data_IF_176713569437
#
_entry.id   IF_176713569437
#
_cell.length_a   1.000
_cell.length_b   1.000
_cell.length_c   1.000
_cell.angle_alpha   90.00
_cell.angle_beta   90.00
_cell.angle_gamma   90.00
#
_symmetry.space_group_name_H-M   'P 1'
#
loop_
_entity.id
_entity.type
_entity.pdbx_description
1 polymer ?
#
# COMPACT_ATOMS: atom_id res chain seq x y z
N UNK A 1 -28.37 -28.19 5.49
CA UNK A 1 -27.05 -27.96 5.08
C UNK A 1 -26.28 -27.20 5.69
N UNK A 2 -24.99 -27.53 6.10
CA UNK A 2 -24.62 -26.43 6.92
C UNK A 2 -23.54 -25.54 5.78
N UNK A 3 -24.05 -24.37 5.77
CA UNK A 3 -23.10 -23.62 4.63
C UNK A 3 -22.01 -23.65 5.36
N UNK A 4 -20.81 -23.82 4.17
CA UNK A 4 -19.20 -24.33 4.63
C UNK A 4 -19.00 -22.66 5.63
N UNK A 5 -18.03 -22.83 6.20
CA UNK A 5 -17.88 -21.73 7.11
C UNK A 5 -16.49 -21.01 6.39
N UNK A 6 -16.41 -21.50 5.01
CA UNK A 6 -15.44 -21.11 4.64
C UNK A 6 -15.60 -20.72 3.33
N UNK A 7 -17.01 -20.46 3.47
CA UNK A 7 -17.12 -19.85 1.69
C UNK A 7 -17.65 -18.07 2.04
N UNK A 8 -16.23 -17.24 1.70
CA UNK A 8 -16.88 -15.53 1.89
C UNK A 8 -17.67 -15.26 0.49
N UNK A 9 -18.58 -14.38 0.67
CA UNK A 9 -19.34 -14.01 -0.39
C UNK A 9 -18.81 -12.91 -1.53
N UNK A 10 -18.27 -13.27 -2.91
CA UNK A 10 -17.53 -12.69 -3.32
C UNK A 10 -17.94 -11.13 -3.93
N UNK A 11 -19.32 -11.55 -3.75
CA UNK A 11 -19.76 -9.83 -4.07
C UNK A 11 -20.37 -9.06 -2.59
N UNK A 12 -20.05 -10.03 -1.52
CA UNK A 12 -19.85 -9.02 -0.13
C UNK A 12 -19.57 -7.55 -0.57
N UNK A 13 -19.54 -6.36 0.27
CA UNK A 13 -19.61 -5.40 -0.01
C UNK A 13 -17.88 -5.03 1.15
N UNK A 14 -16.70 -4.68 0.46
CA UNK A 14 -15.44 -4.36 0.87
C UNK A 14 -14.93 -3.74 2.15
N UNK A 15 -14.30 -4.59 2.98
CA UNK A 15 -14.09 -3.90 4.36
C UNK A 15 -12.73 -3.69 4.41
N UNK A 16 -11.82 -2.40 4.74
CA UNK A 16 -10.85 -1.77 4.74
C UNK A 16 -10.35 -1.17 5.82
N UNK A 17 -8.94 -1.55 6.48
CA UNK A 17 -8.24 -1.01 7.01
C UNK A 17 -7.08 -0.12 7.29
N UNK A 18 -6.91 0.98 7.35
CA UNK A 18 -5.96 2.07 7.00
C UNK A 18 -5.64 2.61 8.56
N UNK A 19 -3.97 2.32 8.73
CA UNK A 19 -3.27 2.04 9.73
C UNK A 19 -1.99 3.31 9.70
N UNK A 20 -2.54 4.64 10.30
CA UNK A 20 -1.53 5.63 10.24
C UNK A 20 0.09 5.39 11.06
N UNK A 21 1.00 6.28 10.53
CA UNK A 21 2.45 6.47 10.84
C UNK A 21 2.08 7.25 12.36
N UNK A 22 3.68 7.02 13.03
CA UNK A 22 3.30 7.66 14.62
C UNK A 22 4.73 7.24 15.28
N UNK A 23 5.34 6.55 14.77
CA UNK A 23 6.84 5.85 15.91
C UNK A 23 5.93 5.13 16.71
N UNK A 24 6.71 5.10 18.02
CA UNK A 24 6.19 3.48 18.98
C UNK A 24 4.89 3.91 19.31
N UNK A 25 4.40 4.67 19.35
CA UNK A 25 2.46 4.89 19.58
C UNK A 25 2.04 4.15 18.47
N UNK A 26 2.29 3.48 17.57
CA UNK A 26 1.55 2.24 17.10
C UNK A 26 0.93 1.64 17.86
N UNK A 27 1.87 1.08 19.16
CA UNK A 27 1.23 0.20 19.99
C UNK A 27 -0.64 0.61 20.73
N UNK A 28 -0.35 1.62 20.73
CA UNK A 28 -1.91 2.94 20.84
C UNK A 28 -2.85 2.49 19.72
N UNK A 29 -2.26 2.07 18.51
CA UNK A 29 -2.99 1.51 17.52
C UNK A 29 -3.30 -0.26 17.15
N UNK A 30 -2.14 -0.38 17.73
CA UNK A 30 -2.22 -2.73 17.85
C UNK A 30 -3.49 -2.33 19.31
N UNK A 31 -3.70 -1.40 20.29
CA UNK A 31 -4.20 -2.27 21.30
C UNK A 31 -5.60 -1.79 21.14
N UNK A 32 -6.04 -0.47 20.18
CA UNK A 32 -7.51 -0.03 19.76
C UNK A 32 -7.69 -1.07 18.84
N UNK A 33 -6.62 -1.80 17.76
CA UNK A 33 -7.23 -2.83 17.14
C UNK A 33 -7.84 -3.75 17.33
N UNK A 34 -6.95 -4.56 18.72
CA UNK A 34 -7.37 -5.69 19.85
C UNK A 34 -8.67 -5.40 20.02
N UNK A 35 -9.08 -4.67 20.44
CA UNK A 35 -10.39 -4.11 21.13
C UNK A 35 -11.74 -3.99 20.30
N UNK A 36 -11.47 -3.66 19.10
CA UNK A 36 -12.10 -3.62 18.04
C UNK A 36 -12.22 -5.05 17.10
N UNK A 37 -10.78 -6.00 17.23
CA UNK A 37 -11.20 -7.62 17.17
C UNK A 37 -12.35 -8.50 18.30
N UNK A 38 -11.80 -7.90 19.55
CA UNK A 38 -12.69 -8.59 20.58
C UNK A 38 -13.85 -8.11 20.50
N UNK A 39 -14.70 -6.93 20.11
CA UNK A 39 -15.66 -6.54 19.92
C UNK A 39 -16.44 -7.58 18.89
N UNK A 40 -15.64 -7.43 17.38
CA UNK A 40 -16.16 -8.83 16.49
C UNK A 40 -16.53 -9.94 17.18
N UNK A 41 -15.54 -10.43 17.78
CA UNK A 41 -15.54 -11.84 18.11
C UNK A 41 -16.67 -11.87 19.59
N UNK A 42 -17.04 -10.74 20.38
CA UNK A 42 -18.20 -10.70 20.98
C UNK A 42 -19.28 -10.69 20.17
N UNK A 43 -19.81 -10.08 18.89
CA UNK A 43 -20.82 -10.20 18.04
C UNK A 43 -21.11 -11.05 17.31
N UNK A 44 -19.89 -12.13 16.81
CA UNK A 44 -20.33 -13.37 16.60
C UNK A 44 -20.70 -14.50 17.51
N UNK A 45 -20.34 -14.11 19.13
CA UNK A 45 -21.01 -15.02 19.56
C UNK A 45 -22.26 -14.84 19.98
N UNK A 46 -22.41 -13.49 20.14
CA UNK A 46 -23.99 -13.52 20.14
C UNK A 46 -24.84 -13.85 19.36
N UNK A 47 -25.06 -13.38 17.85
CA UNK A 47 -25.03 -13.93 17.05
C UNK A 47 -25.19 -15.52 16.45
N UNK A 48 -24.40 -16.47 17.01
CA UNK A 48 -24.44 -17.87 17.05
C UNK A 48 -23.12 -17.96 15.64
N UNK A 49 -22.60 -17.55 15.20
CA UNK A 49 -21.76 -18.14 14.43
C UNK A 49 -20.57 -18.28 14.84
N UNK A 50 -20.21 -18.02 16.40
CA UNK A 50 -19.22 -18.76 17.05
C UNK A 50 -19.44 -19.28 18.45
N UNK A 51 -18.71 -20.46 18.69
CA UNK A 51 -19.31 -20.99 19.98
C UNK A 51 -18.98 -20.19 21.28
N UNK A 52 -19.57 -20.03 22.13
CA UNK A 52 -19.75 -19.12 23.32
C UNK A 52 -18.15 -19.74 24.16
N UNK A 53 -17.85 -20.83 24.18
CA UNK A 53 -16.34 -21.27 24.48
C UNK A 53 -15.30 -20.80 23.69
N UNK A 54 -15.50 -20.84 22.42
CA UNK A 54 -14.28 -20.22 21.45
C UNK A 54 -13.74 -19.23 21.86
N UNK A 55 -12.52 -19.21 22.86
CA UNK A 55 -11.69 -17.81 22.83
C UNK A 55 -10.35 -17.92 21.60
N UNK A 56 -10.27 -19.00 20.78
CA UNK A 56 -9.33 -18.16 19.88
C UNK A 56 -9.33 -16.96 19.45
N UNK A 57 -8.35 -16.14 18.77
CA UNK A 57 -8.09 -14.47 18.65
C UNK A 57 -8.28 -14.35 17.64
N UNK A 58 -9.41 -13.36 17.06
CA UNK A 58 -9.13 -13.26 15.34
C UNK A 58 -8.70 -12.88 14.77
N UNK A 59 -7.46 -12.79 13.47
CA UNK A 59 -6.67 -12.55 12.58
C UNK A 59 -7.06 -11.85 11.73
N UNK A 60 -6.78 -9.92 11.84
CA UNK A 60 -7.42 -9.21 11.35
C UNK A 60 -7.54 -9.13 9.43
N UNK A 61 -6.55 -10.28 9.27
CA UNK A 61 -6.89 -10.85 7.40
C UNK A 61 -8.12 -10.95 7.06
N UNK A 62 -8.33 -12.39 8.38
CA UNK A 62 -9.44 -12.67 7.84
C UNK A 62 -10.93 -11.97 7.76
N UNK A 63 -10.79 -10.89 8.15
CA UNK A 63 -12.09 -9.88 8.34
C UNK A 63 -11.67 -8.38 7.67
N UNK A 64 -10.48 -8.14 7.44
CA UNK A 64 -10.76 -7.02 6.00
C UNK A 64 -9.91 -7.63 4.66
N UNK A 65 -10.39 -6.83 3.97
CA UNK A 65 -10.45 -7.35 2.52
C UNK A 65 -8.86 -6.47 1.67
N UNK A 66 -8.80 -5.69 2.71
CA UNK A 66 -7.28 -5.17 2.02
C UNK A 66 -6.68 -3.93 3.51
N UNK A 67 -5.85 -4.33 4.32
CA UNK A 67 -4.90 -3.72 5.20
C UNK A 67 -4.00 -2.77 4.26
N UNK A 68 -3.63 -0.99 4.29
CA UNK A 68 -2.71 -0.51 4.18
C UNK A 68 -2.00 0.24 5.57
N UNK A 69 -1.00 0.83 5.30
CA UNK A 69 -0.16 1.39 6.46
C UNK A 69 0.89 2.13 5.73
N UNK A 70 1.19 2.95 6.52
CA UNK A 70 2.49 4.35 7.06
C UNK A 70 3.18 4.04 8.19
N UNK A 71 4.53 4.21 7.61
CA UNK A 71 5.21 4.25 8.59
C UNK A 71 5.44 2.69 9.33
N UNK A 72 5.74 3.36 10.64
CA UNK A 72 5.04 2.20 11.90
C UNK A 72 3.73 1.71 11.40
N UNK A 73 2.29 2.62 11.16
CA UNK A 73 1.18 1.68 10.45
C UNK A 73 1.52 0.62 9.50
N UNK A 74 2.48 0.92 8.57
CA UNK A 74 3.14 0.21 7.48
C UNK A 74 3.43 -1.37 8.22
N UNK A 75 4.41 -1.18 8.92
CA UNK A 75 5.06 -2.45 9.77
C UNK A 75 4.00 -3.29 10.13
N UNK A 76 2.86 -2.45 10.82
CA UNK A 76 1.71 -3.62 11.70
C UNK A 76 0.59 -3.79 10.21
N UNK A 77 0.51 -3.08 9.22
CA UNK A 77 -0.05 -3.96 8.10
C UNK A 77 0.55 -5.14 7.56
N UNK A 78 1.75 -5.16 7.79
CA UNK A 78 2.31 -6.15 7.12
C UNK A 78 2.87 -7.43 8.32
N UNK A 79 2.50 -7.04 9.41
CA UNK A 79 2.69 -8.06 10.91
C UNK A 79 1.32 -8.64 10.57
N UNK A 80 0.16 -8.12 10.39
CA UNK A 80 -1.42 -8.75 10.27
C UNK A 80 -2.07 -9.33 9.00
N UNK A 81 -1.64 -8.74 8.09
CA UNK A 81 -2.18 -9.01 6.69
C UNK A 81 -0.67 -10.28 6.23
N UNK A 82 0.41 -9.83 6.02
CA UNK A 82 1.04 -10.29 4.87
C UNK A 82 1.64 -11.66 5.63
N UNK A 83 1.80 -11.61 7.23
CA UNK A 83 2.28 -12.39 7.60
C UNK A 83 1.56 -13.17 9.04
N UNK A 84 -0.37 -12.71 8.69
CA UNK A 84 -1.52 -13.15 9.06
C UNK A 84 -1.24 -13.25 10.76
N UNK A 85 -0.80 -12.46 11.24
CA UNK A 85 -0.50 -12.68 12.87
C UNK A 85 -2.12 -11.97 14.07
N UNK A 86 -2.66 -11.96 14.88
CA UNK A 86 -3.60 -11.68 15.49
C UNK A 86 -2.96 -10.34 16.15
N UNK A 87 -3.91 -9.50 17.08
CA UNK A 87 -3.10 -8.89 17.60
C UNK A 87 -2.20 -8.37 18.39
N UNK A 88 -2.75 -9.65 19.11
CA UNK A 88 -1.73 -9.45 20.53
C UNK A 88 -0.63 -10.31 20.04
N UNK A 89 -0.07 -11.48 18.86
CA UNK A 89 1.17 -11.68 18.65
C UNK A 89 2.10 -10.67 17.80
N UNK A 90 1.59 -9.52 17.08
CA UNK A 90 1.65 -8.35 16.41
C UNK A 90 1.95 -7.17 17.29
N UNK A 91 1.49 -7.12 18.84
CA UNK A 91 2.19 -6.39 20.21
C UNK A 91 2.99 -7.32 20.50
N UNK A 92 3.15 -8.30 20.28
CA UNK A 92 4.46 -8.74 21.20
C UNK A 92 6.08 -8.54 20.23
N UNK A 93 5.71 -8.54 19.15
CA UNK A 93 6.37 -8.58 18.07
C UNK A 93 7.29 -7.07 17.90
N UNK A 94 6.03 -5.68 18.03
CA UNK A 94 6.45 -4.67 17.70
C UNK A 94 6.52 -3.95 18.96
N UNK A 95 6.52 -4.72 19.94
CA UNK A 95 7.50 -4.19 21.58
C UNK A 95 8.58 -4.83 21.58
N UNK A 96 9.09 -6.03 20.73
CA UNK A 96 10.24 -6.51 20.95
C UNK A 96 10.98 -5.26 19.73
N UNK A 97 10.67 -4.85 18.12
CA UNK A 97 10.91 -4.55 17.50
C UNK A 97 11.66 -2.65 17.65
N UNK A 98 10.41 -2.40 18.53
CA UNK A 98 10.57 -1.06 19.49
C UNK A 98 11.76 -0.98 20.28
N UNK A 99 11.57 -1.86 21.32
CA UNK A 99 12.79 -2.37 22.62
C UNK A 99 14.45 -2.40 21.58
N UNK A 100 14.55 -2.85 20.61
CA UNK A 100 15.60 -3.13 19.82
C UNK A 100 16.02 -1.60 19.08
N UNK A 101 15.17 -1.19 18.84
CA UNK A 101 15.42 0.19 17.79
C UNK A 101 15.69 1.09 18.75
N UNK A 102 14.90 1.51 19.84
CA UNK A 102 15.12 2.59 20.77
C UNK A 102 16.22 2.92 21.65
N UNK A 103 16.95 1.20 22.30
CA UNK A 103 18.04 1.03 23.06
C UNK A 103 19.36 1.78 22.25
N UNK A 104 19.55 1.40 20.94
CA UNK A 104 20.34 1.96 20.09
C UNK A 104 20.63 3.10 19.61
N UNK A 105 20.04 4.41 20.24
CA UNK A 105 20.17 5.98 19.88
C UNK A 105 21.09 6.41 19.66
N UNK A 106 21.14 7.01 18.78
CA UNK A 106 22.81 7.40 18.48
C UNK A 106 23.13 8.65 18.82
N UNK A 107 22.55 8.76 20.34
CA UNK A 107 22.95 10.03 21.11
C UNK A 107 24.09 9.93 22.35
N UNK A 108 24.76 10.35 22.15
CA UNK A 108 25.64 10.69 23.26
C UNK A 108 25.64 11.39 24.53
N UNK A 109 25.63 10.76 25.97
CA UNK A 109 25.03 11.38 26.99
C UNK A 109 26.30 12.15 27.49
N UNK A 110 26.69 13.86 27.34
CA UNK A 110 28.05 14.30 27.77
C UNK A 110 27.59 15.44 29.06
N UNK A 111 28.06 14.56 30.67
CA UNK A 111 27.52 15.51 31.49
C UNK A 111 25.99 16.02 31.45
N UNK A 112 25.22 15.28 30.78
CA UNK A 112 23.59 15.20 31.19
C UNK A 112 23.14 15.55 29.72
N UNK A 113 24.08 16.50 28.96
CA UNK A 113 23.39 16.89 27.57
C UNK A 113 23.54 15.93 26.54
N UNK A 114 22.36 15.77 25.53
CA UNK A 114 22.27 14.89 24.80
C UNK A 114 23.47 15.46 23.21
N UNK A 115 24.15 15.19 23.18
CA UNK A 115 25.01 15.22 22.25
C UNK A 115 24.71 14.17 20.78
N UNK A 116 24.47 15.03 19.64
CA UNK A 116 23.92 13.96 18.94
C UNK A 116 25.23 13.54 17.77
N UNK A 117 25.55 12.46 17.59
CA UNK A 117 26.53 12.03 16.96
C UNK A 117 26.78 11.77 15.36
N UNK A 118 25.25 11.62 14.85
CA UNK A 118 25.11 11.44 13.33
C UNK A 118 24.02 12.60 13.04
N UNK A 119 23.79 13.31 12.13
CA UNK A 119 22.23 14.07 11.52
C UNK A 119 21.36 13.91 11.98
N UNK A 120 21.35 12.51 11.96
CA UNK A 120 20.32 11.20 12.01
C UNK A 120 19.85 10.30 13.53
N UNK A 121 18.60 10.52 14.12
CA UNK A 121 19.11 9.80 15.46
C UNK A 121 19.28 8.34 15.29
N UNK A 122 18.26 7.54 14.89
CA UNK A 122 18.17 6.38 14.59
C UNK A 122 19.25 5.77 13.32
N UNK A 123 19.80 4.33 13.52
CA UNK A 123 20.02 3.87 12.38
C UNK A 123 19.30 2.79 11.27
N UNK A 124 18.99 3.04 10.05
CA UNK A 124 18.59 2.30 9.44
C UNK A 124 18.76 0.85 9.55
N UNK A 125 20.28 0.45 9.74
CA UNK A 125 20.62 -0.72 9.91
C UNK A 125 19.89 -1.46 11.12
N UNK A 126 19.57 -1.25 12.09
CA UNK A 126 19.73 -1.34 13.29
C UNK A 126 18.14 -1.86 12.90
N UNK A 127 17.37 -0.84 12.36
CA UNK A 127 15.89 -1.15 12.11
C UNK A 127 15.69 -2.35 11.04
N UNK A 128 16.60 -2.38 10.03
CA UNK A 128 16.93 -3.75 9.22
C UNK A 128 16.86 -5.11 9.90
N UNK A 129 17.79 -5.03 10.70
CA UNK A 129 18.66 -6.32 11.59
C UNK A 129 17.05 -6.84 12.31
N UNK A 130 16.61 -5.45 13.37
CA UNK A 130 15.19 -6.35 13.46
C UNK A 130 14.08 -6.84 13.25
N UNK A 131 14.09 -5.94 12.28
CA UNK A 131 12.74 -6.67 10.81
C UNK A 131 13.45 -7.89 11.16
N UNK A 132 14.61 -7.98 9.86
CA UNK A 132 14.85 -9.32 9.65
C UNK A 132 15.27 -10.96 10.95
N UNK A 133 15.06 -10.43 12.08
CA UNK A 133 15.21 -11.06 13.00
C UNK A 133 13.67 -11.24 13.44
N UNK A 134 13.14 -10.08 13.53
CA UNK A 134 11.68 -11.13 13.78
C UNK A 134 10.82 -11.51 12.94
N UNK A 135 11.29 -11.68 11.76
CA UNK A 135 10.77 -12.55 10.61
C UNK A 135 11.16 -14.26 10.63
N UNK A 136 12.68 -14.07 10.90
CA UNK A 136 13.13 -15.80 11.64
C UNK A 136 12.46 -16.25 12.43
N UNK A 137 12.72 -15.27 13.63
CA UNK A 137 11.63 -15.38 15.17
C UNK A 137 10.15 -16.28 14.47
N UNK A 138 9.39 -15.15 13.22
CA UNK A 138 8.25 -15.84 12.86
C UNK A 138 8.01 -17.13 11.84
N UNK A 139 9.67 -17.80 11.59
CA UNK A 139 9.58 -19.00 10.74
C UNK A 139 9.82 -18.76 9.25
N UNK A 140 10.13 -17.14 8.95
CA UNK A 140 10.21 -16.92 7.59
C UNK A 140 12.14 -16.80 7.52
N UNK A 141 12.41 -16.59 6.42
CA UNK A 141 13.54 -16.25 5.85
C UNK A 141 14.16 -14.52 6.01
N UNK A 142 15.20 -14.13 6.21
CA UNK A 142 15.59 -12.97 6.62
C UNK A 142 15.27 -11.74 5.44
N UNK A 143 15.34 -12.58 4.15
CA UNK A 143 15.16 -11.91 2.74
C UNK A 143 13.48 -12.15 2.17
N UNK A 144 12.69 -12.92 3.27
CA UNK A 144 11.63 -12.71 2.61
C UNK A 144 10.86 -11.47 1.85
N UNK A 145 10.17 -12.22 1.25
CA UNK A 145 9.64 -11.56 -0.51
C UNK A 145 7.98 -10.74 0.55
N UNK A 146 8.24 -9.41 -0.10
CA UNK A 146 7.00 -8.70 -0.03
C UNK A 146 5.42 -9.79 -0.68
N UNK A 147 5.84 -10.31 -2.13
CA UNK A 147 4.98 -10.63 -2.75
C UNK A 147 4.51 -12.22 -1.99
N UNK A 148 3.16 -12.27 -1.59
CA UNK A 148 2.43 -12.98 -1.11
C UNK A 148 2.39 -14.80 -1.99
N UNK A 149 3.08 -15.55 -1.94
CA UNK A 149 3.04 -16.60 -3.38
C UNK A 149 1.95 -17.74 -2.98
N UNK A 150 2.18 -17.55 -1.34
CA UNK A 150 1.43 -18.76 -0.59
C UNK A 150 -0.75 -18.03 -1.02
N UNK A 151 -1.08 -16.79 -0.80
CA UNK A 151 -2.22 -16.59 -1.03
C UNK A 151 -2.19 -15.92 -2.89
N UNK A 152 -1.81 -15.81 -3.79
CA UNK A 152 -1.90 -14.85 -4.63
C UNK A 152 -1.30 -15.92 -5.73
N UNK A 153 -1.22 -15.82 -6.84
CA UNK A 153 -0.92 -16.61 -8.19
C UNK A 153 -1.61 -15.42 -9.17
N UNK A 154 -0.12 -15.41 -9.72
CA UNK A 154 -0.48 -14.83 -11.45
C UNK A 154 -1.30 -15.32 -12.21
N UNK A 155 -2.35 -15.10 -12.92
CA UNK A 155 -2.82 -15.54 -14.11
C UNK A 155 -2.36 -15.24 -15.65
N UNK A 156 -2.22 -15.63 -16.51
CA UNK A 156 -1.61 -15.03 -17.38
C UNK A 156 -3.01 -14.59 -17.78
N UNK A 157 -3.55 -13.73 -18.07
CA UNK A 157 -4.80 -13.51 -19.19
C UNK A 157 -4.84 -13.76 -20.81
N UNK A 158 -5.16 -14.72 -20.92
CA UNK A 158 -4.79 -15.06 -22.49
C UNK A 158 -5.43 -13.86 -22.99
N UNK A 159 -4.22 -13.27 -24.20
CA UNK A 159 -4.07 -11.47 -24.26
C UNK A 159 -5.53 -11.19 -24.96
N UNK A 160 -6.29 -11.12 -23.81
CA UNK A 160 -7.89 -10.44 -24.39
C UNK A 160 -7.48 -9.97 -24.91
N UNK A 161 -8.91 -10.40 -26.36
CA UNK A 161 -8.80 -9.60 -27.49
C UNK A 161 -9.91 -8.42 -26.87
N UNK A 162 -9.06 -7.39 -27.20
CA UNK A 162 -9.07 -6.08 -27.00
C UNK A 162 -10.48 -5.84 -28.00
N UNK A 163 -11.73 -5.15 -26.59
CA UNK A 163 -12.81 -4.92 -27.24
C UNK A 163 -13.18 -4.25 -29.09
N UNK A 164 -13.26 -4.73 -30.06
CA UNK A 164 -13.06 -4.02 -31.01
C UNK A 164 -13.46 -2.52 -31.14
N UNK A 165 -13.43 -1.98 -30.16
CA UNK A 165 -14.33 -0.64 -29.92
C UNK A 165 -12.77 0.39 -29.08
N UNK A 166 -11.96 -0.27 -28.98
CA UNK A 166 -10.80 0.24 -28.08
C UNK A 166 -10.02 1.12 -29.50
N UNK A 167 -9.85 2.29 -29.43
CA UNK A 167 -9.11 2.99 -30.26
C UNK A 167 -7.42 2.72 -30.64
N UNK A 168 -6.81 1.90 -29.86
CA UNK A 168 -5.91 0.67 -30.20
C UNK A 168 -6.17 -0.51 -30.27
N UNK A 169 -7.36 -0.86 -30.62
CA UNK A 169 -7.71 -2.35 -31.35
C UNK A 169 -7.07 -1.94 -33.14
N UNK A 170 -6.49 -1.20 -33.34
CA UNK A 170 -6.41 -1.16 -34.72
C UNK A 170 -4.63 -1.55 -34.58
N UNK A 171 -3.97 -1.77 -33.32
CA UNK A 171 -2.49 -2.25 -33.23
C UNK A 171 -2.61 -3.88 -32.67
N UNK A 172 -3.07 -4.48 -33.32
CA UNK A 172 -3.30 -5.78 -33.35
C UNK A 172 -2.06 -5.78 -35.00
N UNK A 173 -0.75 -6.53 -34.43
CA UNK A 173 0.03 -6.98 -34.85
C UNK A 173 -0.34 -7.62 -36.41
N UNK A 174 -0.44 -7.30 -37.33
CA UNK A 174 0.01 -7.57 -38.54
C UNK A 174 0.37 -9.64 -38.14
N UNK A 175 -0.25 -10.26 -38.45
CA UNK A 175 0.18 -12.23 -38.60
C UNK A 175 1.14 -11.80 -39.82
N UNK A 176 1.93 -11.95 -39.51
CA UNK A 176 3.27 -12.05 -40.89
C UNK A 176 3.11 -13.45 -40.96
N UNK A 177 2.64 -13.96 -42.03
CA UNK A 177 2.67 -14.73 -42.94
C UNK A 177 3.61 -14.16 -44.12
N UNK A 178 4.98 -15.28 -43.71
CA UNK A 178 5.99 -15.19 -44.66
C UNK A 178 5.56 -14.99 -45.87
N UNK A 179 6.27 -13.87 -46.53
CA UNK A 179 6.00 -13.13 -47.86
C UNK A 179 5.25 -12.41 -48.13
N UNK A 180 6.27 -11.04 -48.11
CA UNK A 180 6.48 -9.94 -48.92
C UNK A 180 6.74 -8.64 -48.02
N UNK A 181 8.18 -8.31 -48.78
CA UNK A 181 8.57 -6.92 -47.67
C UNK A 181 8.34 -5.68 -48.87
N UNK A 182 7.29 -4.80 -48.80
CA UNK A 182 7.64 -3.44 -49.51
C UNK A 182 8.68 -2.68 -48.87
N UNK A 183 9.88 -1.99 -48.88
CA UNK A 183 10.87 -1.31 -48.32
C UNK A 183 9.72 -0.09 -47.85
N UNK A 184 9.66 0.30 -47.11
CA UNK A 184 9.55 2.13 -46.11
C UNK A 184 10.51 2.32 -46.26
N UNK A 185 11.08 3.33 -47.46
CA UNK A 185 12.24 4.14 -47.28
C UNK A 185 12.40 5.53 -46.46
N UNK A 186 13.59 5.56 -45.57
CA UNK A 186 13.55 6.52 -44.89
C UNK A 186 13.47 7.79 -45.64
N UNK A 187 12.10 8.77 -44.42
CA UNK A 187 12.48 10.05 -45.10
C UNK A 187 13.40 11.05 -44.14
N UNK A 188 14.18 11.98 -45.15
CA UNK A 188 15.37 12.48 -45.04
C UNK A 188 14.24 14.06 -44.01
N UNK A 189 15.24 13.77 -43.03
CA UNK A 189 14.78 15.08 -42.00
C UNK A 189 16.01 16.36 -42.05
N UNK A 190 15.34 17.06 -43.10
CA UNK A 190 16.58 18.31 -43.22
C UNK A 190 16.84 19.32 -42.46
N UNK A 191 17.77 19.16 -40.99
CA UNK A 191 18.29 20.10 -40.12
C UNK A 191 18.76 21.12 -40.82
N UNK A 192 18.38 22.20 -41.22
CA UNK A 192 18.68 23.42 -41.50
C UNK A 192 19.02 24.62 -41.06
N UNK A 193 20.62 24.27 -40.62
CA UNK A 193 21.33 25.23 -39.94
C UNK A 193 21.55 26.70 -40.87
N UNK A 194 20.99 27.68 -40.14
CA UNK A 194 20.98 28.86 -41.12
C UNK A 194 22.66 29.62 -40.49
N UNK A 195 23.87 29.47 -40.74
CA UNK A 195 25.01 30.45 -40.78
C UNK A 195 25.23 31.00 -42.10
N UNK A 196 24.80 32.66 -42.20
CA UNK A 196 25.05 33.31 -42.62
C UNK A 196 26.84 33.32 -43.25
N UNK A 197 27.78 33.63 -44.21
CA UNK A 197 28.46 34.61 -45.19
C UNK A 197 29.10 33.57 -46.11
N UNK A 198 28.93 34.23 -47.22
CA UNK A 198 30.27 34.68 -48.23
C UNK A 198 30.89 33.14 -49.30
N UNK A 199 30.96 33.12 -50.50
CA UNK A 199 30.79 33.86 -51.51
C UNK A 199 31.04 32.97 -52.77
N UNK A 200 30.73 33.43 -54.09
CA UNK A 200 31.49 33.29 -55.07
C UNK A 200 31.79 32.06 -55.90
N UNK A 201 30.89 31.88 -57.31
CA UNK A 201 31.94 30.82 -58.87
C UNK A 201 31.22 29.48 -58.46
N UNK A 202 29.87 29.58 -59.79
CA UNK A 202 30.20 29.01 -61.20
C UNK A 202 30.51 27.47 -61.27
N UNK A 203 29.70 26.68 -62.06
CA UNK A 203 30.01 24.96 -62.32
C UNK A 203 30.57 24.46 -63.44
N UNK A 204 30.96 23.39 -62.91
CA UNK A 204 30.69 22.21 -64.58
C UNK A 204 30.90 21.23 -64.27
N UNK A 205 29.96 20.43 -64.43
CA UNK A 205 30.34 19.16 -65.55
C UNK A 205 30.45 17.57 -65.26
N UNK A 206 29.69 16.88 -64.90
CA UNK A 206 29.74 14.91 -65.67
C UNK A 206 30.29 14.32 -64.77
N UNK A 207 29.28 13.18 -64.58
CA UNK A 207 28.98 11.97 -65.02
C UNK A 207 30.21 10.90 -64.85
N UNK A 208 30.63 9.58 -64.15
CA UNK A 208 30.92 8.85 -64.45
C UNK A 208 30.76 7.82 -63.80
N UNK A 209 30.31 6.36 -63.92
CA UNK A 209 29.96 5.14 -63.67
C UNK A 209 31.21 4.41 -63.88
N UNK A 210 31.97 3.98 -62.58
CA UNK A 210 32.81 2.60 -62.60
C UNK A 210 32.23 1.67 -61.41
N UNK A 211 31.90 0.47 -62.61
CA UNK A 211 31.78 -0.78 -61.96
C UNK A 211 32.91 -1.54 -61.38
N UNK A 212 33.63 -2.10 -60.73
CA UNK A 212 33.91 -2.97 -60.36
C UNK A 212 34.35 -4.07 -59.23
N UNK A 213 33.29 -5.45 -59.73
CA UNK A 213 33.74 -6.42 -58.66
C UNK A 213 35.10 -7.06 -58.03
N UNK A 214 35.02 -7.34 -57.15
CA UNK A 214 36.23 -8.78 -56.83
C UNK A 214 36.15 -9.12 -55.48
N UNK A 215 36.23 -10.41 -55.34
CA UNK A 215 36.03 -11.69 -54.44
C UNK A 215 36.99 -11.78 -53.29
N UNK A 216 36.48 -12.55 -52.26
CA UNK A 216 37.61 -13.17 -51.47
C UNK A 216 38.09 -12.23 -50.19
N UNK A 217 38.47 -13.12 -48.76
CA UNK A 217 38.36 -14.07 -48.77
C UNK A 217 37.36 -14.91 -47.20
N UNK A 218 36.85 -15.60 -46.81
CA UNK A 218 35.95 -16.20 -45.83
C UNK A 218 37.08 -16.07 -44.58
N UNK A 219 37.40 -15.79 -43.05
CA UNK A 219 37.65 -16.59 -41.97
C UNK A 219 36.29 -16.33 -41.30
N UNK A 220 35.60 -17.68 -40.99
CA UNK A 220 34.73 -17.96 -40.68
C UNK A 220 35.25 -18.26 -38.89
N UNK A 221 35.18 -16.94 -37.85
CA UNK A 221 34.85 -17.49 -36.62
C UNK A 221 33.69 -18.21 -36.34
N UNK A 222 33.96 -19.44 -35.49
CA UNK A 222 32.41 -20.13 -35.17
C UNK A 222 32.06 -19.41 -33.57
N UNK A 223 31.73 -18.04 -34.13
CA UNK A 223 30.88 -17.61 -32.88
C UNK A 223 29.41 -18.52 -32.30
N UNK A 224 29.60 -18.89 -30.91
CA UNK A 224 28.52 -19.27 -30.39
C UNK A 224 27.11 -19.18 -30.80
N UNK A 225 26.28 -19.48 -31.26
CA UNK A 225 24.81 -18.87 -31.95
C UNK A 225 24.11 -19.41 -30.86
N UNK A 226 23.98 -18.88 -29.73
CA UNK A 226 22.81 -19.01 -28.65
C UNK A 226 23.09 -18.07 -27.80
N UNK A 227 22.37 -17.01 -28.47
CA UNK A 227 21.46 -15.40 -28.40
C UNK A 227 20.98 -15.69 -26.81
N UNK A 228 21.32 -15.07 -25.56
CA UNK A 228 20.93 -15.12 -24.84
C UNK A 228 19.23 -15.05 -25.03
N UNK A 229 18.56 -15.89 -24.53
CA UNK A 229 16.86 -15.30 -24.47
C UNK A 229 16.79 -13.82 -23.71
N UNK A 230 16.81 -12.77 -24.50
CA UNK A 230 16.54 -11.79 -23.33
C UNK A 230 14.89 -11.81 -23.52
N UNK A 231 14.65 -12.25 -22.33
CA UNK A 231 13.71 -12.26 -21.62
C UNK A 231 12.90 -10.45 -21.24
N UNK A 232 11.92 -10.33 -21.60
CA UNK A 232 11.34 -8.73 -21.73
C UNK A 232 12.35 -8.55 -20.27
N UNK A 233 12.30 -7.53 -20.00
CA UNK A 233 13.33 -6.64 -18.72
C UNK A 233 11.71 -5.44 -18.16
N UNK A 234 11.04 -6.09 -18.53
CA UNK A 234 9.82 -4.79 -17.97
C UNK A 234 8.94 -5.41 -19.06
N UNK A 235 7.61 -6.07 -18.26
CA UNK A 235 6.02 -6.15 -18.39
C UNK A 235 5.41 -5.32 -17.69
N UNK A 236 4.06 -4.76 -17.81
CA UNK A 236 3.83 -3.55 -16.79
C UNK A 236 2.64 -4.88 -16.85
N UNK A 237 2.43 -5.17 -15.84
CA UNK A 237 1.27 -6.45 -15.45
C UNK A 237 -0.06 -5.91 -15.11
N UNK A 238 -1.48 -5.99 -15.72
CA UNK A 238 -2.16 -5.61 -15.69
C UNK A 238 -2.73 -5.87 -13.90
N UNK A 239 -3.36 -5.34 -13.13
CA UNK A 239 -3.60 -5.82 -11.50
C UNK A 239 -4.36 -6.81 -11.54
N UNK A 240 -5.41 -6.87 -12.62
CA UNK A 240 -6.66 -7.90 -13.05
C UNK A 240 -5.99 -9.08 -13.27
N UNK A 241 -4.53 -9.19 -13.80
CA UNK A 241 -3.95 -10.64 -13.58
C UNK A 241 -3.51 -11.22 -12.64
N UNK A 242 -3.66 -11.02 -11.01
CA UNK A 242 -3.62 -11.26 -10.12
C UNK A 242 -4.70 -11.88 -9.08
N UNK A 243 -4.68 -13.21 -8.85
CA UNK A 243 -6.07 -13.58 -7.95
C UNK A 243 -5.74 -14.52 -7.03
N UNK A 244 -6.66 -14.27 -6.17
CA UNK A 244 -5.88 -15.24 -5.14
C UNK A 244 -6.71 -16.52 -4.85
N UNK A 245 -5.87 -17.34 -4.49
CA UNK A 245 -5.44 -18.80 -4.62
C UNK A 245 -7.09 -19.86 -3.93
N UNK A 246 -8.02 -20.33 -4.63
CA UNK A 246 -8.89 -20.64 -4.37
C UNK A 246 -8.96 -21.44 -2.75
N UNK A 247 -10.01 -21.05 -1.49
CA UNK A 247 -9.66 -22.09 -0.52
C UNK A 247 -8.77 -21.16 0.71
N UNK A 248 -8.14 -20.12 0.02
CA UNK A 248 -6.84 -19.67 0.62
C UNK A 248 -7.42 -18.22 1.98
N UNK A 249 -7.53 -18.86 3.18
CA UNK A 249 -7.99 -17.06 3.62
C UNK A 249 -6.61 -15.93 3.86
N UNK A 250 -7.06 -14.57 4.10
CA UNK A 250 -6.32 -13.68 3.95
C UNK A 250 -6.89 -12.53 3.36
N UNK A 251 -5.52 -11.65 3.16
CA UNK A 251 -6.34 -9.85 2.99
C UNK A 251 -5.43 -9.69 1.83
N UNK A 252 -5.31 -8.81 1.03
CA UNK A 252 -4.55 -7.75 0.48
C UNK A 252 -3.62 -7.03 1.58
N UNK A 253 -2.19 -6.67 1.25
CA UNK A 253 -1.65 -6.07 1.97
C UNK A 253 -0.99 -4.91 1.57
N UNK A 254 -0.33 -3.71 1.81
CA UNK A 254 0.20 -2.63 1.49
C UNK A 254 0.96 -1.87 2.19
N UNK A 255 2.32 -1.44 2.02
CA UNK A 255 2.81 0.03 2.65
C UNK A 255 2.79 1.64 2.00
N UNK A 256 2.58 2.39 2.45
CA UNK A 256 3.22 3.77 1.34
C UNK A 256 4.53 4.12 1.84
N UNK A 257 4.92 4.06 0.69
CA UNK A 257 6.92 5.33 1.02
C UNK A 257 6.80 6.62 -0.06
N UNK A 258 7.08 7.17 -0.14
CA UNK A 258 7.86 8.53 -0.58
C UNK A 258 8.92 8.26 -1.22
N UNK A 259 8.95 8.64 -2.79
CA UNK A 259 10.01 9.02 -3.45
C UNK A 259 10.77 10.01 -3.05
N UNK A 260 11.96 10.22 -3.31
CA UNK A 260 12.61 11.57 -2.33
C UNK A 260 12.41 12.61 -3.70
N UNK A 261 12.64 12.46 -4.72
CA UNK A 261 12.49 13.25 -6.47
C UNK A 261 11.34 13.50 -6.99
N UNK A 262 10.76 12.72 -6.21
CA UNK A 262 9.31 13.04 -6.66
C UNK A 262 8.08 13.00 -5.11
N UNK A 263 8.12 14.16 -4.60
CA UNK A 263 7.43 14.53 -2.86
C UNK A 263 6.25 14.81 -3.82
N UNK A 264 5.16 14.21 -3.83
CA UNK A 264 3.59 13.85 -4.57
C UNK A 264 2.69 13.20 -4.67
N UNK A 265 3.34 11.94 -5.33
CA UNK A 265 3.07 10.47 -5.48
C UNK A 265 3.28 9.49 -4.21
N UNK A 266 2.35 9.00 -4.16
CA UNK A 266 2.83 7.93 -3.11
C UNK A 266 3.23 6.48 -3.51
N UNK A 267 4.25 5.97 -3.51
CA UNK A 267 4.95 4.64 -3.82
C UNK A 267 4.54 3.42 -2.85
N UNK A 268 3.80 2.67 -3.55
CA UNK A 268 3.08 1.46 -2.72
C UNK A 268 3.42 0.60 -3.02
N UNK A 269 4.35 -0.44 -1.97
CA UNK A 269 5.06 -1.29 -2.10
C UNK A 269 3.71 -2.81 -1.73
N UNK A 270 3.35 -3.60 -2.28
CA UNK A 270 2.40 -4.34 -2.12
C UNK A 270 2.25 -5.65 -1.70
N UNK A 271 1.79 -6.51 -1.37
CA UNK A 271 1.57 -7.92 -1.51
C UNK A 271 1.19 -8.90 -2.56
N UNK A 272 0.65 -7.89 -3.18
CA UNK A 272 -0.17 -8.79 -4.51
C UNK A 272 0.07 -7.75 -6.03
N UNK A 273 1.03 -6.84 -5.88
CA UNK A 273 1.45 -6.53 -7.28
C UNK A 273 2.74 -7.34 -7.97
N UNK A 274 2.39 -7.94 -9.29
CA UNK A 274 3.49 -8.55 -9.74
C UNK A 274 5.40 -7.49 -9.88
N UNK A 275 5.07 -6.51 -10.06
CA UNK A 275 5.77 -5.51 -9.95
C UNK A 275 6.93 -5.45 -8.35
N UNK A 276 6.39 -5.97 -7.75
CA UNK A 276 6.99 -5.95 -6.09
C UNK A 276 7.38 -7.25 -5.60
N UNK A 277 7.27 -8.21 -6.86
CA UNK A 277 7.74 -9.82 -6.79
C UNK A 277 9.16 -9.70 -5.76
N UNK A 278 10.34 -8.77 -5.92
CA UNK A 278 11.46 -8.84 -6.07
C UNK A 278 12.34 -8.20 -4.79
N UNK A 279 10.66 -7.10 -4.49
CA UNK A 279 10.61 -6.36 -2.94
C UNK A 279 10.85 -7.25 -1.89
N UNK A 280 11.76 -7.58 -0.83
CA UNK A 280 11.81 -8.09 0.25
C UNK A 280 11.03 -6.69 0.96
N UNK A 281 10.38 -7.95 1.84
CA UNK A 281 9.39 -7.20 3.63
C UNK A 281 10.41 -6.37 3.89
N UNK A 282 11.65 -6.68 4.22
CA UNK A 282 12.41 -5.43 5.21
C UNK A 282 12.66 -4.54 4.47
N UNK A 283 13.22 -4.47 3.04
CA UNK A 283 13.24 -3.28 2.48
C UNK A 283 12.52 -2.28 2.19
N UNK A 284 10.63 -2.77 2.41
CA UNK A 284 9.17 -1.95 1.94
C UNK A 284 9.75 -1.31 3.05
N UNK A 285 9.57 -2.26 4.84
CA UNK A 285 9.27 -1.80 5.80
C UNK A 285 10.46 -0.36 6.08
N UNK A 286 11.37 -0.92 5.67
CA UNK A 286 12.77 0.47 6.11
C UNK A 286 12.67 1.71 5.45
N UNK A 287 11.71 1.30 3.98
CA UNK A 287 11.29 2.68 3.22
C UNK A 287 10.14 3.31 3.94
N UNK A 288 9.01 2.33 4.53
CA UNK A 288 8.03 3.04 4.86
C UNK A 288 8.55 3.86 6.00
N UNK A 289 9.34 3.64 6.64
CA UNK A 289 9.80 4.29 8.23
C UNK A 289 10.86 5.20 8.16
N UNK A 290 11.67 5.26 6.95
CA UNK A 290 12.51 6.14 6.29
C UNK A 290 12.38 7.79 6.65
N UNK A 291 12.38 8.27 8.11
CA UNK A 291 11.50 9.36 8.65
C UNK A 291 12.60 10.27 8.29
N UNK A 292 12.65 11.51 7.54
CA UNK A 292 13.64 12.55 7.86
C UNK A 292 13.80 12.88 9.19
N UNK A 293 14.94 13.23 9.27
CA UNK A 293 15.89 13.64 10.81
C UNK A 293 15.95 11.99 11.76
N UNK A 294 15.13 11.23 11.41
CA UNK A 294 14.98 10.21 12.61
C UNK A 294 16.10 9.08 12.03
N UNK A 295 15.60 8.67 10.55
CA UNK A 295 16.06 7.36 9.62
C UNK A 295 16.93 7.82 8.85
N UNK A 296 17.84 7.19 8.44
CA UNK A 296 18.63 7.13 6.85
C UNK A 296 17.30 7.10 5.87
N UNK A 297 17.49 7.66 4.74
CA UNK A 297 17.37 7.01 3.48
C UNK A 297 17.58 5.68 2.90
N UNK A 298 16.52 4.86 2.06
CA UNK A 298 17.08 3.66 1.72
C UNK A 298 17.16 3.92 0.24
N UNK A 299 18.40 3.52 -0.45
CA UNK A 299 17.93 3.06 -1.70
C UNK A 299 17.95 2.04 -2.31
N UNK A 300 17.30 0.97 -3.43
CA UNK A 300 17.38 0.05 -3.88
C UNK A 300 16.30 0.19 -4.86
N UNK A 301 16.34 -1.17 -5.54
CA UNK A 301 15.80 -1.34 -7.02
C UNK A 301 16.96 -0.98 -8.20
N UNK A 302 16.25 -1.55 -9.24
CA UNK A 302 16.94 -1.08 -10.46
C UNK A 302 15.50 -0.66 -11.55
N UNK A 303 15.57 0.60 -11.61
CA UNK A 303 16.90 1.61 -11.68
C UNK A 303 16.98 1.65 -10.16
N UNK A 304 18.13 2.10 -9.55
CA UNK A 304 18.08 2.54 -7.68
C UNK A 304 17.24 3.97 -7.73
N UNK A 305 16.12 4.00 -6.74
CA UNK A 305 15.24 4.82 -6.23
C UNK A 305 15.97 5.01 -4.95
N UNK A 306 15.80 6.00 -4.38
CA UNK A 306 15.89 6.49 -3.12
C UNK A 306 14.55 6.95 -2.76
N UNK A 307 14.30 6.42 -1.55
CA UNK A 307 12.93 6.23 -0.60
C UNK A 307 12.82 7.01 0.78
N UNK A 308 11.60 7.52 0.81
CA UNK A 308 11.59 8.17 2.51
C UNK A 308 10.09 7.63 2.78
N UNK A 309 9.89 7.87 3.99
CA UNK A 309 8.52 7.73 5.12
C UNK A 309 7.85 8.26 4.39
N UNK A 310 6.48 7.18 3.92
CA UNK A 310 5.28 7.62 3.77
C UNK A 310 4.52 8.90 4.37
N UNK A 311 4.73 8.97 5.76
CA UNK A 311 4.48 10.27 6.86
C UNK A 311 4.64 11.58 6.26
N UNK A 312 6.01 11.70 4.93
CA UNK A 312 6.32 12.71 3.88
C UNK A 312 4.82 12.95 3.24
N UNK A 313 4.04 13.57 3.49
CA UNK A 313 2.57 13.67 2.64
C UNK A 313 1.69 12.65 2.96
N UNK A 314 2.02 11.10 3.08
CA UNK A 314 0.77 10.39 3.13
C UNK A 314 0.68 9.40 4.60
N UNK A 315 0.76 10.21 5.84
CA UNK A 315 0.84 9.67 6.88
C UNK A 315 -0.46 8.87 7.39
N UNK A 316 -1.47 9.29 7.22
CA UNK A 316 -2.87 8.78 7.34
C UNK A 316 -3.12 7.91 5.42
N UNK A 317 -2.84 6.47 5.68
CA UNK A 317 -2.90 5.95 3.95
C UNK A 317 -4.45 5.87 3.85
N UNK A 318 -5.77 6.39 4.18
CA UNK A 318 -7.04 5.96 3.92
C UNK A 318 -7.35 6.15 2.72
N UNK A 319 -6.70 7.61 2.06
CA UNK A 319 -7.64 7.69 1.23
C UNK A 319 -6.39 6.69 -0.08
N UNK A 320 -5.16 6.38 0.04
CA UNK A 320 -4.54 5.25 -0.84
C UNK A 320 -5.45 4.11 -0.73
N UNK A 321 -6.03 3.49 0.82
CA UNK A 321 -6.77 2.15 0.69
C UNK A 321 -7.85 2.40 -0.54
N UNK A 322 -8.66 3.41 -0.12
CA UNK A 322 -10.01 3.74 -0.17
C UNK A 322 -9.35 3.40 -2.34
N UNK A 323 -8.15 4.11 -2.69
CA UNK A 323 -7.97 4.28 -3.94
C UNK A 323 -8.25 2.95 -4.88
N UNK A 324 -7.17 2.24 -4.04
CA UNK A 324 -6.24 0.88 -4.17
C UNK A 324 -7.66 -0.22 -4.41
N UNK A 325 -8.66 0.05 -2.99
CA UNK A 325 -9.40 -0.68 -2.97
C UNK A 325 -10.95 -0.90 -4.45
N UNK A 326 -10.62 0.75 -4.76
CA UNK A 326 -11.51 0.84 -6.36
C UNK A 326 -11.13 0.21 -7.54
N UNK A 327 -9.91 0.35 -7.36
CA UNK A 327 -8.64 0.24 -8.40
C UNK A 327 -8.86 -1.34 -8.54
N UNK A 328 -8.68 -1.95 -7.19
CA UNK A 328 -8.43 -3.52 -7.40
C UNK A 328 -10.20 -4.19 -7.53
N UNK A 329 -11.35 -3.95 -7.20
CA UNK A 329 -12.01 -4.20 -7.22
C UNK A 329 -13.56 -3.43 -7.62
N UNK A 330 -13.38 -3.49 -9.39
CA UNK A 330 -13.52 -2.30 -9.93
C UNK A 330 -15.69 -2.81 -9.89
N UNK A 331 -16.61 -1.78 -9.78
CA UNK A 331 -17.64 -2.34 -9.07
C UNK A 331 -18.55 -3.04 -7.82
N UNK A 332 -17.29 -3.38 -7.10
CA UNK A 332 -17.86 -3.91 -5.77
C UNK A 332 -17.88 -2.64 -4.81
N UNK A 333 -19.18 -2.26 -4.00
CA UNK A 333 -18.77 -1.49 -2.86
C UNK A 333 -18.03 -1.67 -1.99
N UNK A 334 -17.96 -0.61 -1.54
CA UNK A 334 -17.49 -0.54 0.26
C UNK A 334 -18.48 -0.10 1.16
N UNK A 335 -17.93 -1.67 2.17
CA UNK A 335 -18.89 -1.68 3.14
C UNK A 335 -18.38 -0.55 4.50
N UNK A 336 -17.12 -0.77 4.44
CA UNK A 336 -16.87 -0.58 5.60
C UNK A 336 -15.01 0.22 5.38
N UNK A 337 -14.96 1.41 6.13
CA UNK A 337 -13.22 1.43 6.09
C UNK A 337 -13.20 2.02 7.68
N UNK A 338 -12.11 1.69 8.28
CA UNK A 338 -11.65 1.74 9.96
C UNK A 338 -10.59 2.39 9.43
N UNK A 339 -10.01 3.43 10.02
CA UNK A 339 -8.92 4.28 10.03
C UNK A 339 -8.13 4.18 11.69
N UNK A 340 -7.41 3.99 11.60
CA UNK A 340 -6.58 3.73 13.05
C UNK A 340 -5.64 4.78 13.10
N UNK A 341 -5.58 5.84 14.06
CA UNK A 341 -4.41 6.67 14.34
C UNK A 341 -3.96 6.17 15.09
N UNK A 342 -2.51 6.85 15.56
CA UNK A 342 -1.81 7.24 16.47
C UNK A 342 -1.36 7.99 17.82
N UNK A 343 -2.83 8.85 17.59
CA UNK A 343 -2.92 10.09 18.48
C UNK A 343 -2.10 11.37 18.23
N UNK A 344 -1.96 11.49 16.69
CA UNK A 344 -0.84 12.80 16.14
C UNK A 344 -1.69 13.73 16.48
N UNK A 345 -2.10 14.74 17.25
CA UNK A 345 -2.75 16.14 17.39
C UNK A 345 -1.46 17.16 16.78
N UNK A 346 -2.22 18.21 16.36
CA UNK A 346 -1.49 19.09 16.01
C UNK A 346 -1.17 19.90 17.51
N UNK A 347 0.10 19.83 18.03
CA UNK A 347 0.62 20.42 19.44
C UNK A 347 0.65 22.15 18.84
N UNK A 348 -0.25 22.51 19.89
CA UNK A 348 -0.58 23.97 19.41
C UNK A 348 0.53 24.65 19.41
N UNK A 349 0.79 25.34 18.19
CA UNK A 349 2.11 26.47 18.37
C UNK A 349 3.27 26.30 19.83
N UNK A 350 4.40 25.56 19.28
CA UNK A 350 5.84 25.61 19.78
C UNK A 350 5.74 27.31 20.83
N UNK A 351 5.12 26.86 21.96
CA UNK A 351 5.17 28.06 23.02
C UNK A 351 6.96 28.02 23.37
N UNK A 352 7.56 29.32 22.55
CA UNK A 352 8.59 29.61 22.31
C UNK A 352 9.58 29.03 23.89
N UNK A 353 10.25 27.57 23.74
CA UNK A 353 11.26 27.13 24.67
C UNK A 353 12.21 28.06 24.12
N UNK A 354 12.43 28.98 25.00
CA UNK A 354 13.77 30.16 24.66
C UNK A 354 14.81 29.60 23.91
N UNK A 355 14.54 30.67 22.95
CA UNK A 355 15.81 31.49 22.24
C UNK A 355 16.88 32.51 22.87
N UNK A 356 18.12 31.36 23.56
CA UNK A 356 18.39 32.19 24.23
C UNK A 356 19.33 31.27 24.49
N UNK A 357 20.42 30.30 23.82
CA UNK A 357 21.29 29.03 23.42
C UNK A 357 22.33 29.98 21.93
N UNK A 358 23.51 30.49 22.45
CA UNK A 358 23.83 30.50 21.34
C UNK A 358 24.59 29.75 20.03
N UNK A 359 24.56 28.21 20.12
CA UNK A 359 25.20 27.40 19.29
C UNK A 359 24.11 26.14 19.47
N UNK A 360 23.66 26.08 18.30
CA UNK A 360 23.23 24.89 17.69
C UNK A 360 21.67 23.81 18.13
N UNK A 361 20.31 24.13 17.32
CA UNK A 361 19.70 22.99 17.93
C UNK A 361 18.45 23.49 17.01
N UNK A 362 19.09 22.83 15.84
CA UNK A 362 18.40 23.10 14.20
C UNK A 362 17.51 21.58 14.11
N UNK A 363 17.95 20.56 15.19
CA UNK A 363 17.34 19.21 14.78
C UNK A 363 15.57 19.23 15.02
N UNK A 364 15.61 19.58 16.15
CA UNK A 364 14.04 19.79 17.04
C UNK A 364 13.37 21.00 16.66
N UNK A 365 13.97 21.85 15.49
CA UNK A 365 13.09 23.11 15.15
C UNK A 365 12.20 22.17 13.84
N UNK A 366 13.47 21.57 12.95
CA UNK A 366 13.04 20.40 11.58
C UNK A 366 11.77 19.66 11.81
N UNK A 367 12.42 18.97 13.18
CA UNK A 367 11.83 17.58 13.86
C UNK A 367 9.97 17.96 13.92
N UNK A 368 9.85 19.30 14.55
CA UNK A 368 8.56 19.80 15.03
C UNK A 368 7.89 19.95 14.08
N UNK A 369 8.69 20.56 12.72
CA UNK A 369 8.41 21.22 11.38
C UNK A 369 7.63 19.74 10.97
N UNK A 370 8.30 18.66 10.88
CA UNK A 370 7.89 17.39 10.19
C UNK A 370 6.42 16.61 10.94
N UNK A 371 6.62 16.97 12.24
CA UNK A 371 5.45 16.11 13.11
C UNK A 371 3.92 17.08 12.53
N UNK A 372 4.56 18.12 13.06
CA UNK A 372 3.48 19.25 12.56
C UNK A 372 2.62 19.56 10.87
N UNK A 373 3.93 19.00 10.16
CA UNK A 373 3.10 18.67 8.62
C UNK A 373 2.58 17.41 8.47
N UNK A 374 3.10 16.29 9.74
CA UNK A 374 1.99 14.57 9.26
C UNK A 374 0.92 14.79 10.66
N UNK A 375 1.09 16.09 11.74
CA UNK A 375 -0.09 15.61 12.06
C UNK A 375 -1.24 16.19 11.10
N UNK A 376 -1.06 17.63 10.35
CA UNK A 376 -1.92 18.66 9.80
C UNK A 376 -2.50 17.36 8.37
N UNK A 377 -1.31 16.37 8.09
CA UNK A 377 -1.50 15.64 6.55
C UNK A 377 -3.21 15.40 7.35
N UNK A 378 -2.54 14.18 8.55
CA UNK A 378 -3.69 13.12 9.33
C UNK A 378 -5.02 13.57 9.00
N UNK A 379 -4.93 14.83 9.75
CA UNK A 379 -6.11 15.69 9.84
C UNK A 379 -7.35 15.81 9.01
N UNK A 380 -6.09 16.43 7.70
CA UNK A 380 -6.92 16.58 6.60
C UNK A 380 -7.36 15.66 5.57
N UNK A 381 -7.12 14.56 6.01
CA UNK A 381 -7.68 13.14 5.38
C UNK A 381 -8.31 12.65 6.20
N UNK A 382 -8.23 12.49 7.34
CA UNK A 382 -10.06 12.24 8.01
C UNK A 382 -11.36 13.01 7.78
N UNK A 383 -10.67 14.34 7.59
CA UNK A 383 -11.82 15.42 7.26
C UNK A 383 -12.44 15.11 5.86
N UNK A 384 -11.65 14.94 4.79
CA UNK A 384 -11.87 14.69 3.76
C UNK A 384 -13.20 13.24 3.66
N UNK A 385 -12.20 12.28 4.30
CA UNK A 385 -12.99 10.94 3.93
C UNK A 385 -13.88 11.06 4.97
N UNK A 386 -14.20 11.68 5.77
CA UNK A 386 -15.83 12.05 6.77
C UNK A 386 -16.35 12.41 5.46
N UNK A 387 -16.22 13.86 4.87
CA UNK A 387 -17.40 14.35 4.49
C UNK A 387 -17.60 13.23 2.48
N UNK A 388 -16.92 12.92 2.31
CA UNK A 388 -16.80 12.08 1.13
C UNK A 388 -17.90 10.71 1.41
N UNK A 389 -17.83 10.25 2.97
CA UNK A 389 -18.59 9.18 2.93
C UNK A 389 -19.61 9.23 3.50
N UNK A 390 -20.24 10.50 4.17
CA UNK A 390 -21.15 10.99 5.16
C UNK A 390 -22.27 10.56 4.73
N UNK A 391 -22.86 10.56 3.43
CA UNK A 391 -23.96 10.55 2.64
C UNK A 391 -24.16 9.16 1.70
N UNK A 392 -23.03 8.46 1.40
CA UNK A 392 -22.94 7.14 0.95
C UNK A 392 -23.08 6.25 2.17
N UNK A 393 -23.45 4.85 1.15
CA UNK A 393 -23.68 3.16 1.79
C UNK A 393 -22.73 3.20 2.55
N UNK A 394 -21.03 3.38 2.40
CA UNK A 394 -20.41 2.83 2.80
C UNK A 394 -19.88 3.83 4.45
N UNK A 395 -19.91 2.86 5.56
CA UNK A 395 -19.32 3.41 7.00
C UNK A 395 -17.90 3.77 7.24
N UNK A 396 -17.51 4.65 7.59
CA UNK A 396 -16.22 5.22 7.50
C UNK A 396 -16.35 5.27 9.39
N UNK A 397 -15.40 4.56 10.12
CA UNK A 397 -14.55 4.79 11.58
C UNK A 397 -13.03 4.99 11.38
N UNK A 398 -13.00 6.41 12.02
CA UNK A 398 -12.00 6.77 12.79
C UNK A 398 -11.71 6.59 14.37
N UNK A 399 -10.82 5.77 14.55
CA UNK A 399 -10.12 5.61 16.22
C UNK A 399 -8.84 6.53 16.37
N UNK A 400 -8.94 7.07 17.32
CA UNK A 400 -7.39 8.26 16.84
C UNK A 400 -7.40 8.50 18.63
N UNK A 401 -6.43 8.10 19.46
CA UNK A 401 -6.17 8.60 20.57
C UNK A 401 -5.96 10.03 20.69
N UNK A 402 -7.35 10.70 21.26
CA UNK A 402 -6.62 12.05 21.59
C UNK A 402 -6.45 12.76 22.80
N UNK A 403 -6.34 11.56 24.03
CA UNK A 403 -6.44 12.20 24.97
C UNK A 403 -5.07 11.97 25.69
N UNK A 404 -3.96 13.16 25.60
CA UNK A 404 -2.67 12.95 26.02
C UNK A 404 -1.29 12.35 25.83
N UNK A 405 -1.52 11.37 24.58
CA UNK A 405 -1.26 10.80 23.74
C UNK A 405 0.44 11.45 22.86
N UNK A 406 -0.23 12.64 22.31
CA UNK A 406 0.18 13.33 21.98
C UNK A 406 1.43 14.08 22.67
N UNK A 407 1.81 14.07 24.13
CA UNK A 407 2.91 14.30 24.68
C UNK A 407 3.39 13.67 24.64
N UNK A 408 3.14 11.93 24.27
CA UNK A 408 4.55 11.32 24.26
C UNK A 408 5.18 11.56 22.98
N UNK A 409 6.56 11.86 23.26
CA UNK A 409 7.24 11.71 22.19
C UNK A 409 7.65 10.32 21.60
N UNK A 410 7.72 10.15 19.82
CA UNK A 410 7.58 9.16 19.12
C UNK A 410 8.92 8.20 19.44
N UNK A 411 9.47 8.36 20.07
CA UNK A 411 10.68 8.13 20.57
C UNK A 411 10.46 7.37 21.88
N UNK A 412 10.03 7.48 22.87
CA UNK A 412 9.54 7.86 24.38
C UNK A 412 8.77 6.21 24.62
N UNK A 413 9.72 5.07 23.93
CA UNK A 413 9.63 3.60 24.56
C UNK A 413 9.32 3.55 26.13
N UNK A 414 9.67 4.18 26.76
CA UNK A 414 10.02 3.91 28.68
C UNK A 414 8.06 4.31 28.62
N UNK A 415 7.89 4.60 27.72
CA UNK A 415 5.73 5.35 28.28
C UNK A 415 5.16 3.84 27.99
N UNK A 416 5.81 2.96 27.85
CA UNK A 416 4.34 1.79 27.45
C UNK A 416 2.98 2.20 27.97
N UNK A 417 3.80 1.47 29.21
CA UNK A 417 2.09 1.90 30.87
C UNK A 417 1.63 3.00 30.30
N UNK A 418 2.16 4.61 30.09
CA UNK A 418 1.34 5.60 30.03
C UNK A 418 0.26 5.72 28.83
N UNK A 419 1.22 4.75 27.49
CA UNK A 419 -0.04 4.53 26.44
C UNK A 419 -1.04 3.82 26.29
N UNK A 420 -0.85 2.71 27.41
CA UNK A 420 -1.17 1.80 27.53
C UNK A 420 -3.13 2.26 28.25
N UNK A 421 -2.08 2.87 29.12
CA UNK A 421 -3.62 3.67 29.77
C UNK A 421 -4.42 4.78 29.50
N UNK A 422 -3.76 5.37 28.69
CA UNK A 422 -4.43 6.49 27.96
C UNK A 422 -5.29 5.73 26.88
N UNK A 423 -4.92 4.46 26.36
CA UNK A 423 -5.74 4.18 25.27
C UNK A 423 -6.92 3.02 25.80
N UNK A 424 -6.72 2.53 27.00
CA UNK A 424 -7.91 1.81 27.75
C UNK A 424 -8.94 2.67 28.08
N UNK A 425 -8.36 4.14 28.67
CA UNK A 425 -9.22 5.28 29.05
C UNK A 425 -10.18 5.85 27.92
N UNK A 426 -9.34 5.99 26.69
CA UNK A 426 -9.73 6.08 25.15
C UNK A 426 -11.12 5.24 24.67
N UNK A 427 -10.81 4.01 24.80
CA UNK A 427 -11.30 2.67 24.42
C UNK A 427 -12.75 2.49 25.46
N UNK A 428 -12.63 3.07 26.55
CA UNK A 428 -13.60 2.74 28.08
C UNK A 428 -14.59 4.16 27.59
N UNK A 429 -14.11 5.30 26.78
CA UNK A 429 -15.14 6.06 26.52
C UNK A 429 -16.75 5.94 26.04
N UNK A 430 -17.68 6.15 26.46
CA UNK A 430 -19.35 5.47 26.21
C UNK A 430 -19.32 5.85 24.46
N UNK A 431 -18.72 7.03 23.62
CA UNK A 431 -18.76 7.25 22.63
C UNK A 431 -18.36 6.11 21.78
N UNK A 432 -16.81 5.93 22.37
CA UNK A 432 -16.08 4.63 21.61
C UNK A 432 -16.59 3.15 21.70
N UNK A 433 -16.99 2.98 22.95
CA UNK A 433 -17.66 1.38 23.30
C UNK A 433 -18.89 1.21 21.67
N UNK A 434 -19.40 2.59 22.14
CA UNK A 434 -21.17 2.51 21.19
C UNK A 434 -20.58 2.33 19.60
N UNK A 435 -19.38 2.73 19.31
CA UNK A 435 -18.86 2.95 17.65
C UNK A 435 -18.53 1.73 17.58
N UNK A 436 -17.24 0.93 18.34
CA UNK A 436 -16.80 -0.01 18.41
C UNK A 436 -17.88 -0.86 18.46
N UNK A 437 -19.13 -1.17 18.94
CA UNK A 437 -20.09 -2.51 18.96
C UNK A 437 -20.85 -2.19 17.53
N UNK A 438 -20.73 -1.14 17.26
CA UNK A 438 -22.16 -1.05 16.06
C UNK A 438 -20.65 -1.29 14.58
N UNK A 439 -19.33 -0.85 14.70
CA UNK A 439 -18.35 -1.66 13.77
C UNK A 439 -18.73 -2.79 14.01
N UNK A 440 -18.31 -3.82 15.01
CA UNK A 440 -18.87 -4.98 15.47
C UNK A 440 -20.29 -5.64 14.88
N UNK A 441 -20.94 -4.81 14.63
CA UNK A 441 -22.33 -5.49 14.00
C UNK A 441 -22.30 -5.30 12.78
N UNK A 442 -21.68 -4.62 12.32
CA UNK A 442 -21.28 -4.34 10.98
C UNK A 442 -20.63 -5.06 10.16
N UNK A 443 -19.20 -5.73 10.65
CA UNK A 443 -18.63 -7.03 10.39
C UNK A 443 -18.87 -7.84 10.52
N UNK A 444 -19.94 -8.55 11.25
CA UNK A 444 -20.37 -9.77 11.45
C UNK A 444 -21.04 -9.84 10.50
N UNK A 445 -21.96 -8.53 10.43
CA UNK A 445 -22.96 -8.55 9.20
C UNK A 445 -22.83 -8.88 7.27
N UNK A 446 -21.49 -7.83 7.32
CA UNK A 446 -20.74 -7.91 5.88
C UNK A 446 -19.74 -9.49 5.70
N UNK A 447 -19.79 -9.95 6.63
CA UNK A 447 -19.13 -11.40 6.87
C UNK A 447 -19.87 -12.47 6.88
N UNK A 448 -20.89 -12.19 7.09
CA UNK A 448 -22.32 -13.35 6.85
C UNK A 448 -22.65 -13.41 5.51
N UNK A 449 -22.78 -14.69 4.99
CA UNK A 449 -23.57 -15.30 3.75
C UNK A 449 -24.45 -14.62 3.55
N UNK A 450 -25.46 -14.29 2.19
CA UNK A 450 -26.50 -13.73 2.27
C UNK A 450 -27.82 -15.17 2.96
N UNK A 451 -28.28 -14.70 2.96
CA UNK A 451 -29.44 -15.93 3.94
C UNK A 451 -29.97 -16.72 2.69
N UNK A 452 -30.09 -17.44 2.36
CA UNK A 452 -30.37 -18.13 1.07
C UNK A 452 -32.40 -18.46 1.33
N UNK A 453 -32.58 -17.39 0.75
CA UNK A 453 -34.21 -17.61 0.53
C UNK A 453 -34.75 -18.28 -0.56
N UNK A 454 -35.44 -19.28 -0.64
CA UNK A 454 -36.36 -19.99 -1.60
C UNK A 454 -37.53 -19.10 -2.33
N UNK A 455 -37.45 -18.70 -3.08
CA UNK A 455 -38.68 -17.40 -3.55
C UNK A 455 -39.75 -18.79 -4.22
N UNK A 456 -40.60 -19.04 -3.78
CA UNK A 456 -41.68 -20.28 -4.95
C UNK A 456 -41.86 -19.82 -6.00
N UNK A 457 -42.13 -19.79 -7.17
CA UNK A 457 -42.47 -19.71 -8.71
C UNK A 457 -43.81 -18.68 -8.16
N UNK A 458 -44.67 -19.34 -7.75
CA UNK A 458 -46.41 -18.83 -7.16
C UNK A 458 -46.12 -17.49 -6.67
N UNK A 459 -45.11 -17.13 -6.20
CA UNK A 459 -44.97 -15.64 -5.70
C UNK A 459 -44.52 -14.62 -6.48
N UNK A 460 -44.00 -14.96 -7.43
CA UNK A 460 -43.81 -14.00 -8.76
C UNK A 460 -44.84 -13.64 -9.48
N UNK A 461 -46.02 -12.55 -9.17
CA UNK A 461 -46.43 -11.39 -9.66
C UNK A 461 -45.76 -10.88 -10.53
N UNK A 462 -45.66 -11.32 -12.00
CA UNK A 462 -45.75 -10.40 -12.88
C UNK A 462 -46.21 -9.71 -13.26
N UNK A 463 -46.33 -8.30 -13.07
CA UNK A 463 -47.14 -7.49 -13.27
C UNK A 463 -46.80 -6.47 -14.78
N UNK A 464 -47.36 -6.91 -15.51
CA UNK A 464 -47.74 -6.32 -16.96
C UNK A 464 -48.26 -5.14 -16.59
N UNK A 465 -47.53 -4.24 -16.34
CA UNK A 465 -47.89 -2.82 -16.08
C UNK A 465 -47.87 -2.26 -18.18
N UNK A 466 -48.94 -2.99 -18.63
CA UNK A 466 -49.47 -2.64 -19.98
C UNK A 466 -50.37 -1.50 -19.92
N UNK A 467 -49.69 -0.26 -19.89
CA UNK A 467 -50.39 1.01 -20.82
C UNK A 467 -49.87 0.56 -22.24
N UNK A 468 -50.86 0.57 -23.32
CA UNK A 468 -51.29 0.46 -24.07
C UNK A 468 -51.11 -1.10 -24.76
N UNK A 469 -51.82 -2.04 -24.93
CA UNK A 469 -52.97 -2.77 -25.61
C UNK A 469 -54.03 -2.10 -26.19
N UNK A 470 -54.39 -1.20 -27.20
CA UNK A 470 -55.54 -1.21 -27.70
C UNK A 470 -56.14 -2.31 -28.47
N UNK A 471 -57.17 -2.62 -27.93
CA UNK A 471 -57.96 -3.81 -28.83
C UNK A 471 -57.83 -3.11 -30.12
N UNK A 472 -57.85 -4.03 -31.24
CA UNK A 472 -58.56 -4.03 -32.43
C UNK A 472 -57.51 -3.36 -33.36
N UNK A 473 -56.54 -4.62 -33.76
CA UNK A 473 -55.98 -4.99 -35.10
C UNK A 473 -56.27 -6.31 -34.94
N UNK A 474 -56.57 -7.24 -35.76
CA UNK A 474 -56.63 -8.60 -36.18
C UNK A 474 -55.41 -9.22 -37.11
#
# INVERSE_FOLDING_TARGET
>A
MAARADERNPNAPLRLLSLDGGGVRGLSSLMVLDDLMENIAQEEKRLGLRRRNDNTRLKPCDYFDLIGGTSTGGIIAILLGRLRLNCRQCIDIYSELAEEIFKNDRVMKIFGTKIPLSSNRFSGVVLEKAIKKALVKLGYKEDELMWDATLFEQVDEPEAEMPDDSIWANFKQPNVSEDAVPSLTESPIQVRSRNTTESRDDPKNKSALIRRDTQSSRRSVKISQKAPERKPTFRLHRTGSVHQKPGQRGCRAFVVSTLKNALGAPRIFSTYDANDHTTKIWEALRATSAAPTFFEEISFGKPQMTYLDGGVGFNNPCAEVDYAAKSLWEGRPIGCIVSVGTGLQTIPSVKKANTWLPFGLGTDIALAGALASMATGTARVDNEMQRMYYHSGTKYHRFDVDGGIANISMEEFMREDEMGALTEQYMRDPQQVRRARHLGELMVRLSALPPHFEITVNQFRIGVAGRGVIEGAF
#
